data_IF_884347232574
#
_entry.id   IF_884347232574
#
_cell.length_a   1.000
_cell.length_b   1.000
_cell.length_c   1.000
_cell.angle_alpha   90.00
_cell.angle_beta   90.00
_cell.angle_gamma   90.00
#
_symmetry.space_group_name_H-M   'P 1'
#
loop_
_entity.id
_entity.type
_entity.pdbx_description
1 polymer ?
#
# COMPACT_ATOMS: atom_id res chain seq x y z
N UNK A 1 57.41 8.71 -40.98
CA UNK A 1 56.17 7.70 -41.86
C UNK A 1 55.06 8.88 -41.86
N UNK A 2 54.62 9.47 -42.68
CA UNK A 2 53.50 10.18 -43.32
C UNK A 2 52.16 9.68 -42.62
N UNK A 3 51.46 9.94 -41.46
CA UNK A 3 49.88 10.12 -41.29
C UNK A 3 49.14 10.08 -42.27
N UNK A 4 49.02 9.12 -43.07
CA UNK A 4 47.59 9.17 -43.55
C UNK A 4 46.03 9.17 -43.31
N UNK A 5 45.98 10.59 -43.68
CA UNK A 5 44.53 10.83 -43.23
C UNK A 5 43.56 10.10 -43.98
N UNK A 6 42.35 9.61 -43.58
CA UNK A 6 41.30 10.17 -44.30
C UNK A 6 40.52 11.47 -44.55
N UNK A 7 40.04 11.77 -46.47
CA UNK A 7 39.64 12.92 -46.49
C UNK A 7 37.97 12.87 -47.04
N UNK A 8 37.24 12.91 -46.00
CA UNK A 8 35.58 12.65 -46.50
C UNK A 8 35.46 14.11 -46.87
N UNK A 9 34.68 13.99 -48.24
CA UNK A 9 33.83 14.81 -49.44
C UNK A 9 32.79 14.68 -48.95
N UNK A 10 32.09 16.07 -48.47
CA UNK A 10 30.54 15.74 -48.23
C UNK A 10 29.90 16.67 -49.52
N UNK A 11 29.69 16.08 -50.55
CA UNK A 11 29.05 16.30 -51.77
C UNK A 11 27.53 16.55 -51.64
N UNK A 12 26.75 18.48 -51.16
CA UNK A 12 25.47 18.49 -51.27
C UNK A 12 25.03 18.81 -52.25
N UNK A 13 23.81 17.75 -53.26
CA UNK A 13 23.16 19.09 -54.33
C UNK A 13 23.24 19.96 -55.03
N UNK A 14 23.14 21.42 -54.10
CA UNK A 14 23.07 22.25 -54.52
C UNK A 14 23.48 23.02 -53.26
N UNK A 15 24.88 22.98 -52.72
CA UNK A 15 25.85 23.43 -51.41
C UNK A 15 27.02 23.59 -51.56
N UNK A 16 28.06 24.29 -50.91
CA UNK A 16 29.19 24.24 -50.84
C UNK A 16 29.81 23.47 -50.38
N UNK A 17 30.90 22.80 -51.09
CA UNK A 17 31.84 21.52 -50.49
C UNK A 17 32.70 21.45 -49.80
N UNK A 18 32.84 20.67 -48.31
CA UNK A 18 33.52 21.06 -47.37
C UNK A 18 33.94 19.59 -47.48
N UNK A 19 35.55 19.49 -47.72
CA UNK A 19 36.17 18.04 -46.79
C UNK A 19 36.17 18.05 -45.39
N UNK A 20 36.18 17.24 -45.05
CA UNK A 20 36.54 16.69 -43.59
C UNK A 20 37.80 15.75 -43.71
N UNK A 21 39.00 16.86 -43.22
CA UNK A 21 40.12 15.72 -42.73
C UNK A 21 40.29 15.25 -41.68
N UNK A 22 39.32 13.91 -41.16
CA UNK A 22 39.40 13.20 -40.22
C UNK A 22 41.04 12.31 -39.85
N UNK A 23 41.92 13.22 -38.50
CA UNK A 23 42.90 12.21 -38.18
C UNK A 23 42.57 10.83 -37.73
N UNK A 24 43.85 9.73 -38.44
CA UNK A 24 43.23 8.49 -38.17
C UNK A 24 43.21 8.12 -36.96
N UNK A 25 43.57 9.01 -35.65
CA UNK A 25 43.73 8.96 -34.12
C UNK A 25 42.55 9.07 -33.50
N UNK A 26 41.57 9.73 -34.17
CA UNK A 26 40.55 10.12 -34.24
C UNK A 26 39.26 8.27 -34.16
N UNK A 27 39.55 8.27 -35.37
CA UNK A 27 39.08 6.97 -35.41
C UNK A 27 39.16 5.70 -34.56
N UNK A 28 40.37 5.53 -34.50
CA UNK A 28 40.68 5.15 -32.60
C UNK A 28 39.90 5.11 -31.65
N UNK A 29 39.52 6.61 -31.44
CA UNK A 29 39.33 6.98 -30.76
C UNK A 29 37.31 6.99 -29.99
N UNK A 30 37.10 6.80 -32.06
CA UNK A 30 35.36 6.32 -31.86
C UNK A 30 35.29 4.75 -31.47
N UNK A 31 35.99 4.20 -32.28
CA UNK A 31 35.79 2.48 -31.76
C UNK A 31 36.57 2.02 -30.83
N UNK A 32 36.99 2.75 -30.07
CA UNK A 32 36.99 2.50 -28.40
C UNK A 32 36.68 2.59 -27.48
N UNK A 33 34.84 3.73 -28.07
CA UNK A 33 34.03 4.09 -27.30
C UNK A 33 33.29 3.41 -27.80
N UNK A 34 32.59 2.47 -29.07
CA UNK A 34 31.93 1.80 -29.21
C UNK A 34 32.07 0.48 -28.20
N UNK A 35 32.98 -0.14 -28.02
CA UNK A 35 33.52 -1.75 -27.89
C UNK A 35 33.47 -0.91 -26.27
N UNK A 36 33.77 0.02 -25.67
CA UNK A 36 33.62 0.49 -24.37
C UNK A 36 31.54 0.10 -23.88
N UNK A 37 30.81 0.64 -24.71
CA UNK A 37 29.92 0.66 -24.94
C UNK A 37 29.13 -0.98 -25.42
N UNK A 38 29.43 -1.29 -26.05
CA UNK A 38 28.93 -2.98 -26.21
C UNK A 38 29.27 -3.42 -24.77
N UNK A 39 30.47 -3.66 -24.46
CA UNK A 39 31.42 -4.45 -23.17
C UNK A 39 30.49 -3.97 -22.26
N UNK A 40 29.63 -2.61 -21.95
CA UNK A 40 29.03 -2.07 -20.55
C UNK A 40 27.85 -2.82 -21.22
N UNK A 41 26.78 -2.35 -21.97
CA UNK A 41 25.82 -2.87 -22.21
C UNK A 41 25.63 -4.41 -22.23
N UNK A 42 26.71 -5.56 -22.41
CA UNK A 42 26.67 -6.63 -22.68
C UNK A 42 26.77 -7.14 -20.59
N UNK A 43 27.59 -6.40 -20.13
CA UNK A 43 28.33 -6.83 -18.46
C UNK A 43 26.93 -6.40 -17.94
N UNK A 44 26.25 -5.24 -18.33
CA UNK A 44 24.89 -4.89 -17.21
C UNK A 44 23.65 -6.34 -17.68
N UNK A 45 23.84 -6.60 -18.88
CA UNK A 45 22.91 -7.47 -19.32
C UNK A 45 22.77 -8.84 -18.25
N UNK A 46 24.08 -9.08 -18.72
CA UNK A 46 24.18 -10.66 -17.99
C UNK A 46 24.39 -10.44 -16.18
N UNK A 47 24.41 -9.02 -15.41
CA UNK A 47 24.07 -8.56 -13.96
C UNK A 47 22.54 -9.07 -14.10
N UNK A 48 21.91 -8.17 -14.73
CA UNK A 48 20.22 -8.30 -14.64
C UNK A 48 19.70 -9.91 -14.89
N UNK A 49 20.59 -10.53 -15.96
CA UNK A 49 20.38 -11.84 -15.71
C UNK A 49 20.68 -12.81 -15.06
N UNK A 50 21.67 -12.31 -14.36
CA UNK A 50 21.84 -12.86 -12.48
C UNK A 50 20.91 -12.86 -11.45
N UNK A 51 20.65 -11.48 -11.47
CA UNK A 51 19.47 -11.01 -10.77
C UNK A 51 18.55 -11.73 -11.09
N UNK A 52 17.81 -11.74 -12.34
CA UNK A 52 16.65 -12.53 -12.04
C UNK A 52 16.71 -14.13 -11.72
N UNK A 53 17.82 -14.84 -12.86
CA UNK A 53 17.89 -16.15 -11.73
C UNK A 53 17.65 -16.80 -10.24
N UNK A 54 17.96 -15.24 -9.42
CA UNK A 54 18.09 -15.52 -7.98
C UNK A 54 16.64 -14.84 -7.46
N UNK A 55 16.27 -14.50 -8.46
CA UNK A 55 14.59 -14.09 -8.15
C UNK A 55 13.72 -15.04 -8.32
N UNK A 56 14.14 -15.86 -9.30
CA UNK A 56 12.97 -17.09 -9.61
C UNK A 56 13.33 -18.38 -8.54
N UNK A 57 14.47 -18.38 -7.89
CA UNK A 57 14.85 -19.03 -6.84
C UNK A 57 14.28 -18.54 -5.66
N UNK A 58 14.46 -17.98 -5.15
CA UNK A 58 13.48 -17.08 -4.13
C UNK A 58 11.85 -17.32 -4.27
N UNK A 59 11.53 -16.66 -5.46
CA UNK A 59 9.61 -16.94 -5.70
C UNK A 59 9.49 -18.71 -5.69
N UNK A 60 10.71 -19.80 -6.13
CA UNK A 60 10.15 -20.70 -6.42
C UNK A 60 10.19 -21.36 -4.43
N UNK A 61 10.64 -20.93 -3.64
CA UNK A 61 10.68 -21.10 -1.99
C UNK A 61 9.45 -20.34 -1.66
N UNK A 62 9.50 -19.51 -1.86
CA UNK A 62 7.93 -19.01 -1.35
C UNK A 62 6.95 -19.38 -1.87
N UNK A 63 6.68 -20.08 -3.13
CA UNK A 63 5.47 -20.87 -3.52
C UNK A 63 5.50 -22.01 -2.67
N UNK A 64 6.95 -23.02 -2.74
CA UNK A 64 6.36 -23.99 -1.65
C UNK A 64 6.58 -23.85 -0.21
N UNK A 65 6.77 -22.82 0.48
CA UNK A 65 6.07 -22.35 2.01
C UNK A 65 4.61 -21.53 1.87
N UNK A 66 4.34 -21.27 0.59
CA UNK A 66 2.76 -21.38 0.39
C UNK A 66 1.90 -22.59 0.48
N UNK A 67 2.11 -23.37 -0.31
CA UNK A 67 1.81 -24.63 -0.52
C UNK A 67 1.83 -25.72 0.99
N UNK A 68 2.76 -25.32 1.30
CA UNK A 68 3.26 -25.88 2.90
C UNK A 68 1.86 -25.35 3.76
N UNK A 69 1.69 -24.03 3.92
CA UNK A 69 0.99 -23.01 4.77
C UNK A 69 -0.49 -23.72 4.37
N UNK A 70 -0.62 -23.74 3.02
CA UNK A 70 -2.39 -23.94 2.90
C UNK A 70 -2.64 -25.24 3.21
N UNK A 71 -1.39 -26.51 2.99
CA UNK A 71 -1.80 -27.81 3.72
C UNK A 71 -1.98 -27.82 5.50
N UNK A 72 -1.00 -26.89 5.84
CA UNK A 72 -1.54 -26.91 7.19
C UNK A 72 -3.01 -26.10 7.72
N UNK A 73 -3.45 -24.92 6.78
CA UNK A 73 -4.71 -24.33 6.95
C UNK A 73 -5.79 -25.23 6.95
N UNK A 74 -5.70 -25.95 5.84
CA UNK A 74 -6.65 -27.42 5.65
C UNK A 74 -6.70 -28.31 6.67
N UNK A 75 -4.93 -28.44 7.60
CA UNK A 75 -5.43 -29.85 8.22
C UNK A 75 -6.03 -29.01 9.86
N UNK A 76 -5.87 -28.16 10.10
CA UNK A 76 -6.32 -27.05 11.05
C UNK A 76 -8.36 -27.26 11.25
N UNK A 77 -7.95 -26.62 9.88
CA UNK A 77 -9.82 -26.66 9.56
C UNK A 77 -10.50 -28.36 9.88
N UNK A 78 -10.18 -29.30 8.97
CA UNK A 78 -10.39 -30.42 9.17
C UNK A 78 -10.65 -30.81 10.72
N UNK A 79 -9.64 -30.17 11.80
CA UNK A 79 -9.94 -30.48 13.49
C UNK A 79 -10.61 -29.73 13.66
N UNK A 80 -10.71 -28.68 13.72
CA UNK A 80 -11.67 -27.62 14.02
C UNK A 80 -13.65 -28.28 13.67
N UNK A 81 -13.26 -28.75 12.21
CA UNK A 81 -14.55 -29.52 11.67
C UNK A 81 -15.02 -30.93 12.92
N UNK A 82 -14.20 -31.22 12.93
CA UNK A 82 -13.92 -32.77 13.92
C UNK A 82 -14.43 -32.30 15.15
N UNK A 83 -14.40 -31.45 15.62
CA UNK A 83 -14.34 -30.68 16.89
C UNK A 83 -15.65 -30.47 17.05
N UNK A 84 -16.08 -29.70 16.37
CA UNK A 84 -17.76 -29.09 16.38
C UNK A 84 -18.20 -30.02 16.27
N UNK A 85 -18.26 -31.43 15.05
CA UNK A 85 -19.16 -32.75 15.04
C UNK A 85 -19.01 -33.18 16.18
N UNK A 86 -17.77 -32.98 16.87
CA UNK A 86 -17.94 -34.00 18.32
C UNK A 86 -18.66 -33.41 19.52
N UNK A 87 -18.79 -32.02 19.13
CA UNK A 87 -19.57 -31.61 20.58
C UNK A 87 -21.15 -31.80 20.39
N UNK A 88 -21.74 -31.31 19.24
CA UNK A 88 -22.81 -31.46 18.38
C UNK A 88 -23.47 -33.31 18.60
N UNK A 89 -22.08 -34.22 18.77
CA UNK A 89 -22.87 -35.93 18.86
C UNK A 89 -22.58 -36.12 20.19
N UNK A 90 -22.18 -35.01 21.14
CA UNK A 90 -22.23 -35.27 22.85
C UNK A 90 -23.34 -34.17 22.76
N UNK A 91 -23.78 -33.17 22.64
CA UNK A 91 -24.95 -32.59 23.02
C UNK A 91 -26.75 -33.38 22.72
N UNK A 92 -26.31 -34.00 21.19
CA UNK A 92 -27.51 -34.64 20.79
C UNK A 92 -27.66 -35.65 21.74
N UNK A 93 -26.16 -36.86 21.98
CA UNK A 93 -26.37 -37.96 23.13
C UNK A 93 -26.71 -37.11 24.66
N UNK A 94 -26.91 -36.05 24.95
CA UNK A 94 -27.34 -35.45 26.59
C UNK A 94 -28.83 -35.45 26.29
N UNK A 95 -29.16 -35.03 24.83
CA UNK A 95 -30.71 -34.33 24.95
C UNK A 95 -31.29 -35.30 25.08
N UNK A 96 -30.70 -36.63 23.77
CA UNK A 96 -31.51 -38.05 23.60
C UNK A 96 -31.74 -39.01 24.85
N UNK A 97 -31.61 -38.96 25.98
CA UNK A 97 -32.23 -39.08 26.99
C UNK A 97 -33.27 -38.76 27.61
N UNK A 98 -34.60 -39.52 27.89
CA UNK A 98 -35.68 -39.33 28.34
C UNK A 98 -35.87 -40.85 28.87
N UNK A 99 -35.73 -40.49 30.59
CA UNK A 99 -36.83 -41.69 30.79
C UNK A 99 -36.69 -42.53 31.98
N UNK A 100 -36.39 -42.41 33.32
CA UNK A 100 -36.64 -42.93 35.02
C UNK A 100 -35.64 -41.77 35.25
N UNK A 101 -36.66 -41.09 35.99
CA UNK A 101 -37.52 -40.92 37.47
C UNK A 101 -36.59 -41.05 39.20
N UNK A 102 -36.79 -40.18 40.26
CA UNK A 102 -37.48 -39.22 40.32
C UNK A 102 -37.59 -38.53 41.53
N UNK A 103 -37.96 -36.72 41.72
CA UNK A 103 -38.25 -36.47 42.82
C UNK A 103 -37.39 -34.93 42.80
N UNK A 104 -38.36 -33.64 42.45
CA UNK A 104 -39.30 -33.28 43.43
C UNK A 104 -38.18 -32.05 44.45
N UNK A 105 -38.44 -31.18 45.05
CA UNK A 105 -38.89 -30.07 44.40
C UNK A 105 -38.31 -28.45 44.36
N UNK A 106 -38.80 -27.33 44.24
CA UNK A 106 -40.41 -26.41 43.97
C UNK A 106 -39.60 -25.37 43.47
N UNK A 107 -40.77 -24.30 42.71
CA UNK A 107 -40.73 -22.86 43.01
C UNK A 107 -42.62 -22.66 43.05
N UNK A 108 -42.30 -21.37 43.31
CA UNK A 108 -42.11 -20.15 43.68
C UNK A 108 -43.04 -19.48 44.48
N UNK A 109 -42.79 -18.23 45.32
CA UNK A 109 -43.03 -16.62 44.44
C UNK A 109 -42.37 -15.42 44.40
N UNK A 110 -42.60 -14.43 43.97
CA UNK A 110 -41.92 -13.33 44.27
C UNK A 110 -42.57 -12.23 45.00
N UNK A 111 -43.00 -11.16 45.33
CA UNK A 111 -41.79 -9.72 44.31
C UNK A 111 -41.25 -9.07 45.67
N UNK A 112 -40.32 -7.61 45.47
CA UNK A 112 -40.50 -6.60 45.45
C UNK A 112 -39.42 -5.98 44.76
N UNK A 113 -39.63 -4.90 44.35
CA UNK A 113 -39.69 -3.12 43.40
C UNK A 113 -38.67 -2.58 44.30
N UNK A 114 -37.73 -1.72 43.75
CA UNK A 114 -36.76 -0.66 43.84
C UNK A 114 -36.72 0.46 45.14
N UNK A 115 -35.79 1.28 45.47
CA UNK A 115 -35.53 2.18 44.25
C UNK A 115 -33.61 2.64 44.39
N UNK A 116 -33.19 3.19 43.11
CA UNK A 116 -32.14 4.40 43.30
C UNK A 116 -30.66 3.83 44.21
N UNK A 117 -29.78 3.61 43.75
CA UNK A 117 -28.37 4.45 43.92
C UNK A 117 -27.36 3.83 42.83
N UNK A 118 -27.30 4.73 42.03
CA UNK A 118 -26.38 5.29 41.16
C UNK A 118 -25.18 4.92 41.77
N UNK A 119 -24.72 4.28 40.50
CA UNK A 119 -23.03 4.70 40.12
C UNK A 119 -23.13 3.85 38.68
N UNK A 120 -23.22 4.40 37.28
CA UNK A 120 -22.34 3.93 36.23
C UNK A 120 -21.17 4.47 36.18
N UNK A 121 -20.33 3.68 36.23
CA UNK A 121 -18.84 3.69 36.50
C UNK A 121 -18.02 2.21 35.83
N UNK A 122 -17.92 2.01 34.79
CA UNK A 122 -18.31 2.91 33.22
C UNK A 122 -17.93 2.08 32.04
N UNK A 123 -18.54 1.84 31.29
CA UNK A 123 -18.35 1.40 29.65
C UNK A 123 -17.66 2.70 29.44
N UNK A 124 -15.81 2.46 29.50
CA UNK A 124 -14.93 2.77 28.40
C UNK A 124 -15.68 2.96 27.39
N UNK A 125 -16.81 3.72 26.51
CA UNK A 125 -16.55 4.16 25.52
C UNK A 125 -15.46 4.87 25.56
N UNK A 126 -14.22 4.74 24.95
CA UNK A 126 -13.32 5.20 24.63
C UNK A 126 -14.06 5.95 23.08
N UNK A 127 -14.77 7.07 23.32
CA UNK A 127 -14.45 8.21 22.89
C UNK A 127 -13.00 8.52 22.79
N UNK A 128 -12.36 7.51 21.89
CA UNK A 128 -10.80 8.43 21.52
C UNK A 128 -11.06 9.35 20.70
N UNK A 129 -10.64 10.44 22.15
CA UNK A 129 -10.22 11.79 21.53
C UNK A 129 -9.44 11.52 19.94
N UNK A 130 -9.89 11.43 18.99
CA UNK A 130 -9.11 11.28 17.38
C UNK A 130 -8.09 12.28 17.71
N UNK A 131 -6.62 11.62 17.69
CA UNK A 131 -5.58 12.52 18.05
C UNK A 131 -5.42 13.56 16.56
N UNK A 132 -6.21 14.46 16.78
CA UNK A 132 -5.90 16.26 15.73
C UNK A 132 -4.35 16.06 15.78
N UNK A 133 -3.54 15.63 14.70
CA UNK A 133 -2.45 15.44 14.38
C UNK A 133 -1.35 15.69 16.11
N UNK A 134 -1.05 14.20 15.87
CA UNK A 134 0.17 14.07 16.65
C UNK A 134 1.34 15.22 16.46
N UNK A 135 2.05 15.59 17.40
CA UNK A 135 2.98 17.19 17.20
C UNK A 135 4.33 16.45 16.99
N UNK A 136 3.97 15.55 15.69
CA UNK A 136 5.23 15.14 15.26
C UNK A 136 5.63 14.53 13.55
N UNK A 137 4.59 14.39 13.15
CA UNK A 137 4.14 14.42 11.31
C UNK A 137 3.34 15.38 10.69
N UNK A 138 3.43 16.08 9.93
CA UNK A 138 2.30 17.10 9.09
C UNK A 138 2.69 16.45 7.60
N UNK A 139 1.74 16.83 6.81
CA UNK A 139 1.05 16.61 5.72
C UNK A 139 1.15 18.41 5.10
N UNK A 140 1.95 18.74 4.08
CA UNK A 140 2.05 19.85 3.35
C UNK A 140 2.32 19.60 1.60
N UNK A 141 1.94 20.51 1.01
CA UNK A 141 1.70 20.58 -0.26
C UNK A 141 0.99 19.26 -1.53
N UNK A 142 0.09 19.47 -0.94
CA UNK A 142 -0.62 18.31 -1.18
C UNK A 142 -0.72 18.55 -2.65
N UNK A 143 -0.92 17.99 -3.89
CA UNK A 143 -0.65 18.37 -4.93
C UNK A 143 -1.98 17.21 -5.52
N UNK A 144 -2.89 16.87 -5.97
CA UNK A 144 -4.00 16.67 -6.61
C UNK A 144 -4.22 16.44 -8.37
N UNK A 145 -4.11 15.58 -9.44
CA UNK A 145 -3.71 15.52 -10.63
C UNK A 145 -4.89 13.90 -11.08
N UNK A 146 -5.59 14.72 -12.49
CA UNK A 146 -6.02 12.86 -12.99
C UNK A 146 -5.44 12.52 -14.05
N UNK A 147 -4.73 11.62 -14.34
CA UNK A 147 -3.63 11.67 -15.33
C UNK A 147 -4.36 9.54 -15.67
N UNK A 148 -4.79 9.46 -17.18
CA UNK A 148 -5.24 8.58 -17.56
C UNK A 148 -6.13 7.24 -16.80
N UNK A 149 -6.77 8.39 -16.30
CA UNK A 149 -8.30 7.50 -15.36
C UNK A 149 -7.72 6.77 -14.04
N UNK A 150 -6.51 7.88 -13.81
CA UNK A 150 -5.96 7.26 -11.99
C UNK A 150 -5.51 8.82 -11.11
N UNK A 151 -6.08 8.86 -10.47
CA UNK A 151 -6.15 9.86 -9.06
C UNK A 151 -4.78 10.16 -8.44
N UNK A 152 -3.91 10.63 -9.33
CA UNK A 152 -2.44 10.77 -8.17
C UNK A 152 -2.24 11.98 -7.79
N UNK A 153 -2.21 11.50 -6.59
CA UNK A 153 -2.28 12.35 -5.07
C UNK A 153 -1.01 12.84 -4.78
N UNK A 154 0.31 13.61 -4.71
CA UNK A 154 1.30 13.49 -4.50
C UNK A 154 1.62 14.83 -2.94
N UNK A 155 2.74 14.21 -1.76
CA UNK A 155 2.57 15.39 -0.85
C UNK A 155 3.64 14.52 0.08
N UNK A 156 3.82 16.18 0.63
CA UNK A 156 5.57 15.67 1.61
C UNK A 156 5.25 15.43 2.51
N UNK A 157 5.49 14.32 3.33
CA UNK A 157 5.68 14.09 4.71
C UNK A 157 6.35 14.67 5.51
N UNK A 158 6.29 15.77 6.27
CA UNK A 158 7.14 16.26 7.33
C UNK A 158 7.51 15.36 8.47
N UNK A 159 8.95 15.45 9.04
CA UNK A 159 9.10 15.16 10.46
C UNK A 159 8.80 16.53 11.23
N UNK A 160 8.07 17.07 12.30
CA UNK A 160 8.40 18.47 12.68
C UNK A 160 9.31 18.04 13.82
N UNK A 161 9.46 16.85 14.31
CA UNK A 161 10.76 16.72 15.46
C UNK A 161 12.10 17.40 15.12
N UNK A 162 13.29 17.19 15.70
CA UNK A 162 14.46 17.75 15.83
C UNK A 162 15.17 16.46 14.99
N UNK A 163 15.90 17.08 13.84
CA UNK A 163 16.43 15.70 12.75
C UNK A 163 17.33 14.94 13.28
N UNK A 164 17.36 14.39 14.44
CA UNK A 164 17.90 13.28 15.34
C UNK A 164 17.68 11.75 15.29
N UNK A 165 15.76 11.99 15.79
CA UNK A 165 15.24 11.25 15.77
C UNK A 165 14.18 10.82 14.52
N UNK A 166 14.23 9.79 13.76
CA UNK A 166 13.17 9.57 12.45
C UNK A 166 11.86 9.05 12.86
N UNK A 167 11.17 9.70 12.12
CA UNK A 167 9.71 9.30 12.22
C UNK A 167 9.81 7.92 11.64
N UNK A 168 8.76 6.99 11.74
CA UNK A 168 8.77 5.71 11.69
C UNK A 168 7.81 5.02 11.45
N UNK A 169 6.99 4.50 10.14
CA UNK A 169 5.92 3.80 10.26
C UNK A 169 4.78 3.69 8.82
N UNK A 170 3.97 3.15 8.68
CA UNK A 170 3.47 3.09 7.90
C UNK A 170 1.68 4.14 7.35
N UNK A 171 1.91 4.56 6.26
CA UNK A 171 1.00 5.03 5.49
C UNK A 171 -0.02 5.07 4.38
N UNK A 172 -1.55 5.67 5.00
CA UNK A 172 -2.08 5.03 3.95
C UNK A 172 -2.87 5.94 3.54
N UNK A 173 -3.39 6.30 2.06
CA UNK A 173 -4.11 7.32 1.31
C UNK A 173 -5.49 6.45 1.44
N UNK A 174 -6.52 7.32 1.99
CA UNK A 174 -8.20 6.93 2.05
C UNK A 174 -8.86 7.50 1.34
N UNK A 175 -9.39 7.32 -0.28
CA UNK A 175 -10.46 7.93 -0.76
C UNK A 175 -12.19 7.76 -0.51
N UNK A 176 -12.48 8.84 -0.29
CA UNK A 176 -13.74 8.53 -0.18
C UNK A 176 -15.08 9.46 -0.91
N UNK A 177 -15.70 8.76 -1.59
CA UNK A 177 -16.48 8.84 -2.70
C UNK A 177 -17.98 8.61 -2.77
N UNK A 178 -18.70 8.87 -3.41
CA UNK A 178 -20.23 8.18 -3.57
C UNK A 178 -19.72 7.33 -5.30
N UNK A 179 -20.40 6.34 -5.19
CA UNK A 179 -20.56 5.70 -6.62
C UNK A 179 -22.19 5.06 -6.37
N UNK A 180 -23.15 5.33 -7.90
CA UNK A 180 -24.25 5.12 -7.91
C UNK A 180 -25.61 5.76 -6.37
N UNK A 181 -25.10 6.38 -5.43
CA UNK A 181 -25.42 6.94 -4.51
C UNK A 181 -25.30 6.24 -3.42
N UNK A 182 -24.47 5.38 -3.11
CA UNK A 182 -23.48 4.70 -2.25
C UNK A 182 -22.44 5.22 -1.59
N UNK A 183 -21.91 5.19 -0.46
CA UNK A 183 -20.62 5.39 -0.10
C UNK A 183 -19.58 4.54 -0.78
N UNK A 184 -18.43 5.05 -0.88
CA UNK A 184 -17.36 4.27 -1.73
C UNK A 184 -16.18 4.69 -1.06
N UNK A 185 -15.36 3.60 -0.79
CA UNK A 185 -14.52 3.79 -0.05
C UNK A 185 -13.23 3.09 -1.01
N UNK A 186 -12.48 3.58 -0.91
CA UNK A 186 -10.82 2.78 -1.92
C UNK A 186 -9.69 3.62 -1.20
N UNK A 187 -7.97 2.41 -0.69
CA UNK A 187 -7.19 2.84 -0.34
C UNK A 187 -6.04 2.42 -1.19
N UNK A 188 -5.17 3.50 -1.21
CA UNK A 188 -3.81 2.94 -1.36
C UNK A 188 -2.65 3.26 -0.29
N UNK A 189 -1.94 1.90 -0.14
CA UNK A 189 -1.53 0.95 -0.85
C UNK A 189 -3.56 -0.15 -0.78
N UNK A 190 -3.38 -0.95 -2.29
CA UNK A 190 -4.60 -1.57 -1.93
C UNK A 190 -5.16 -2.56 -0.69
N UNK A 191 -5.48 -2.23 0.27
CA UNK A 191 -6.32 -2.78 1.59
C UNK A 191 -7.58 -2.93 1.81
N UNK A 192 -7.93 -3.65 2.61
CA UNK A 192 -8.97 -4.01 3.06
C UNK A 192 -9.45 -3.06 4.25
N UNK A 193 -10.22 -1.90 4.33
CA UNK A 193 -11.15 -1.00 5.07
C UNK A 193 -12.60 -1.51 5.63
N UNK A 194 -12.14 -0.90 6.83
CA UNK A 194 -13.79 -0.82 7.94
C UNK A 194 -14.61 -0.15 7.65
N UNK A 195 -15.64 -0.30 7.91
CA UNK A 195 -16.97 0.24 7.66
C UNK A 195 -16.54 1.90 7.95
N UNK A 196 -15.73 2.42 8.86
CA UNK A 196 -15.21 3.34 9.13
C UNK A 196 -14.39 4.43 7.83
N UNK A 197 -14.18 3.09 6.65
CA UNK A 197 -12.48 3.84 5.90
C UNK A 197 -11.15 3.64 6.62
N UNK A 198 -11.50 2.86 7.85
CA UNK A 198 -9.80 2.80 8.50
C UNK A 198 -9.05 1.06 8.33
N UNK A 199 -7.66 1.14 7.67
CA UNK A 199 -7.13 -0.21 7.29
C UNK A 199 -7.62 -0.88 8.44
N UNK A 200 -7.85 -2.08 7.84
CA UNK A 200 -7.56 -3.59 8.94
C UNK A 200 -6.40 -3.68 9.64
N UNK A 201 -5.40 -3.69 8.49
CA UNK A 201 -4.23 -4.25 8.64
C UNK A 201 -3.47 -3.21 8.17
N UNK A 202 -2.76 -2.26 9.19
CA UNK A 202 -1.82 -0.74 9.12
C UNK A 202 -0.42 -1.52 8.49
N UNK A 203 -0.55 -2.74 8.42
CA UNK A 203 1.65 -3.40 8.25
C UNK A 203 1.07 -3.03 6.55
N UNK A 204 -0.23 -2.99 5.79
CA UNK A 204 -0.29 -3.19 4.39
C UNK A 204 -0.13 -1.63 4.00
N UNK A 205 0.05 -0.53 4.78
CA UNK A 205 0.37 0.21 4.30
C UNK A 205 1.40 0.68 3.80
N UNK A 206 2.01 2.03 2.77
CA UNK A 206 3.32 2.32 2.43
C UNK A 206 4.02 2.80 3.94
N UNK A 207 5.29 1.61 4.12
CA UNK A 207 6.33 1.78 5.16
C UNK A 207 7.19 3.01 4.61
N UNK A 208 7.53 4.32 5.62
CA UNK A 208 8.02 5.32 5.70
C UNK A 208 8.56 5.50 6.88
N UNK A 209 10.10 6.45 6.69
CA UNK A 209 11.33 6.81 7.15
C UNK A 209 11.67 7.97 7.26
N UNK A 210 11.38 8.74 7.76
CA UNK A 210 11.63 10.25 7.27
C UNK A 210 12.13 10.84 8.56
N UNK A 211 13.38 11.76 8.64
CA UNK A 211 14.04 12.64 9.49
C UNK A 211 13.85 13.98 8.98
N UNK A 212 13.09 14.42 7.89
CA UNK A 212 13.03 15.68 7.81
C UNK A 212 11.97 15.56 6.58
N UNK A 213 11.99 15.50 5.30
CA UNK A 213 10.79 15.24 4.53
C UNK A 213 10.92 14.02 3.88
N UNK A 214 9.54 13.54 2.98
CA UNK A 214 10.02 13.05 2.00
C UNK A 214 8.30 13.02 1.06
N UNK A 215 8.71 13.31 0.03
CA UNK A 215 7.21 12.82 -0.88
C UNK A 215 7.17 11.59 -0.90
N UNK A 216 5.63 11.55 -1.22
CA UNK A 216 4.93 10.27 -1.37
C UNK A 216 3.92 10.35 -2.68
N UNK A 217 3.93 9.15 -3.31
CA UNK A 217 3.47 9.98 -4.54
C UNK A 217 2.16 8.25 -4.33
N UNK A 218 1.01 9.03 -4.29
CA UNK A 218 -0.52 7.75 -4.52
C UNK A 218 -0.55 7.34 -5.94
N UNK A 219 -1.50 6.59 -5.92
CA UNK A 219 -2.17 6.60 -7.52
C UNK A 219 -3.23 5.50 -6.93
N UNK A 220 -4.70 6.04 -7.66
CA UNK A 220 -5.33 5.11 -6.99
C UNK A 220 -6.66 5.14 -8.54
N UNK A 221 -7.23 4.26 -8.60
CA UNK A 221 -7.82 4.04 -9.72
C UNK A 221 -9.31 4.70 -10.23
N UNK A 222 -8.91 6.10 -10.90
CA UNK A 222 -10.16 6.76 -11.23
C UNK A 222 -11.15 6.06 -12.32
N UNK A 223 -11.96 5.42 -11.83
CA UNK A 223 -12.90 4.80 -12.98
C UNK A 223 -14.38 6.23 -12.84
N UNK A 224 -14.45 6.64 -14.53
CA UNK A 224 -15.19 7.37 -14.69
C UNK A 224 -16.90 7.62 -14.02
N UNK A 225 -17.11 6.66 -13.21
CA UNK A 225 -18.52 6.76 -12.57
C UNK A 225 -18.11 7.53 -10.90
N UNK A 226 -16.88 7.40 -10.71
CA UNK A 226 -16.59 7.73 -9.75
C UNK A 226 -16.86 9.40 -9.19
N UNK A 227 -17.49 9.73 -7.80
CA UNK A 227 -17.35 11.01 -7.15
C UNK A 227 -16.23 10.82 -6.42
N UNK A 228 -15.37 11.81 -6.29
CA UNK A 228 -14.56 11.87 -4.97
C UNK A 228 -14.88 12.63 -4.34
N UNK A 229 -14.73 12.50 -2.79
CA UNK A 229 -15.50 13.89 -2.32
C UNK A 229 -14.13 14.72 -1.27
N UNK A 230 -13.62 12.70 -0.60
CA UNK A 230 -12.82 13.55 0.57
C UNK A 230 -11.08 12.63 0.42
N UNK A 231 -10.00 13.49 0.53
CA UNK A 231 -9.55 12.46 0.86
C UNK A 231 -8.66 12.49 2.01
N UNK A 232 -8.07 11.41 2.67
CA UNK A 232 -7.98 10.96 4.04
C UNK A 232 -6.68 10.37 4.21
N UNK A 233 -5.77 10.86 4.68
CA UNK A 233 -4.29 10.92 5.18
C UNK A 233 -4.27 10.01 6.18
N UNK A 234 -3.95 8.60 6.53
CA UNK A 234 -3.89 7.69 7.99
C UNK A 234 -2.52 7.48 8.02
N UNK A 235 -2.00 7.72 9.02
CA UNK A 235 -0.70 7.45 9.35
C UNK A 235 -0.53 6.58 11.25
N UNK A 236 0.12 5.16 10.95
CA UNK A 236 0.43 4.77 11.95
C UNK A 236 1.86 4.23 12.18
N UNK A 237 2.16 4.28 13.63
CA UNK A 237 3.31 4.20 13.98
C UNK A 237 3.97 2.72 13.91
N UNK A 238 5.27 2.78 13.85
CA UNK A 238 5.87 1.11 13.81
C UNK A 238 5.20 -0.08 14.31
N UNK A 239 4.16 0.73 16.14
CA UNK A 239 3.77 -0.23 17.08
C UNK A 239 2.56 -0.22 16.17
N UNK A 240 1.76 0.46 15.80
CA UNK A 240 0.07 0.10 15.14
C UNK A 240 -0.72 1.72 15.97
N UNK A 241 -0.27 2.39 16.75
CA UNK A 241 -0.87 3.49 17.28
C UNK A 241 -0.91 4.20 16.01
N UNK A 242 -2.46 4.60 15.79
CA UNK A 242 -2.62 6.05 15.24
C UNK A 242 -1.95 7.29 15.51
N UNK A 243 -1.17 7.52 14.11
CA UNK A 243 -0.11 9.15 14.83
C UNK A 243 -1.20 10.03 14.34
N UNK A 244 -1.61 9.78 13.15
CA UNK A 244 -2.50 11.20 12.50
C UNK A 244 -3.47 10.37 11.87
N UNK A 245 -4.60 11.68 11.59
CA UNK A 245 -5.45 11.78 10.58
C UNK A 245 -5.78 13.10 9.97
N UNK A 246 -6.08 12.95 8.39
CA UNK A 246 -5.84 14.28 8.07
C UNK A 246 -6.75 14.34 6.51
N UNK A 247 -7.90 14.44 6.93
CA UNK A 247 -8.91 14.62 5.82
C UNK A 247 -8.64 16.17 5.06
N UNK A 248 -8.88 16.13 3.75
CA UNK A 248 -8.74 17.09 2.50
C UNK A 248 -9.81 16.99 1.72
N UNK A 249 -10.75 18.17 1.33
CA UNK A 249 -11.74 18.00 0.23
C UNK A 249 -10.88 17.75 -1.19
N UNK A 250 -11.53 16.93 -1.95
CA UNK A 250 -10.79 16.49 -3.55
C UNK A 250 -10.94 18.03 -4.31
N UNK A 251 -9.83 18.29 -4.32
CA UNK A 251 -9.99 19.59 -5.16
C UNK A 251 -9.60 19.42 -6.26
N UNK A 252 -10.39 18.52 -7.73
CA UNK A 252 -10.18 18.69 -8.66
C UNK A 252 -10.40 19.71 -9.43
N UNK A 253 -8.98 20.38 -9.46
CA UNK A 253 -8.37 21.50 -10.50
C UNK A 253 -8.95 21.06 -11.77
N UNK A 254 -10.03 21.51 -12.47
CA UNK A 254 -10.71 21.24 -13.64
C UNK A 254 -10.06 21.41 -14.68
N UNK A 255 -9.47 20.34 -14.88
CA UNK A 255 -8.06 21.06 -16.27
C UNK A 255 -8.38 21.75 -17.52
N UNK A 256 -8.18 22.53 -17.89
CA UNK A 256 -8.41 23.52 -18.97
C UNK A 256 -8.66 22.30 -20.35
N UNK A 257 -9.37 22.50 -20.96
CA UNK A 257 -9.14 21.69 -22.18
C UNK A 257 -8.95 22.69 -23.03
N UNK A 258 -7.44 22.68 -23.35
CA UNK A 258 -6.50 22.88 -24.34
C UNK A 258 -7.04 21.97 -25.44
N UNK A 259 -7.57 22.62 -26.00
CA UNK A 259 -7.85 21.89 -28.00
C UNK A 259 -6.82 22.00 -28.48
N UNK A 260 -6.60 20.90 -29.61
CA UNK A 260 -5.89 21.38 -30.68
C UNK A 260 -6.29 20.82 -31.58
#
# INVERSE_FOLDING_TARGET
MSKRGFDVLLVRKSGPVRSLSMSSGWLYLVVLVLLVMVAGVGGNSYLLYRQQLHLAEVADDTRLLMLRAERLESLVQEQETRDILSQQAAEERAAALPGKAKGKAAQPPPPKEDPDKESEAGEAAAQADEPQSSDRLSIKNVEQRVEGGELVVSFDLINEREPRDPAMGYIALVVKGQRQGRQWFEAWPPMRLNALGRPQNYHRGTPFSVQRYRRVLARVASLDDKKFETLEFIIYSRQGNLVMVKALPVTLAKGSSRSQ
#
